data_IF_411440661525
#
_entry.id   IF_411440661525
#
_cell.length_a   1.000
_cell.length_b   1.000
_cell.length_c   1.000
_cell.angle_alpha   90.00
_cell.angle_beta   90.00
_cell.angle_gamma   90.00
#
_symmetry.space_group_name_H-M   'P 1'
#
loop_
_entity.id
_entity.type
_entity.pdbx_description
1 polymer ?
#
# COMPACT_ATOMS: atom_id res chain seq x y z
N UNK A 1 -13.36 5.96 8.75
CA UNK A 1 -12.68 5.00 8.71
C UNK A 1 -12.76 3.57 7.97
N UNK A 2 -13.99 3.48 7.37
CA UNK A 2 -13.90 2.97 6.02
C UNK A 2 -13.09 3.62 5.06
N UNK A 3 -12.79 4.77 5.32
CA UNK A 3 -12.24 5.52 4.04
C UNK A 3 -10.70 5.00 4.54
N UNK A 4 -10.02 4.89 4.76
CA UNK A 4 -8.66 3.92 5.12
C UNK A 4 -9.02 2.25 4.20
N UNK A 5 -9.67 1.86 4.53
CA UNK A 5 -9.80 0.47 3.72
C UNK A 5 -9.83 0.61 2.27
N UNK A 6 -10.54 1.46 1.79
CA UNK A 6 -10.96 2.07 0.84
C UNK A 6 -9.58 2.43 -0.56
N UNK A 7 -8.86 3.61 0.42
CA UNK A 7 -8.27 4.32 -0.09
C UNK A 7 -7.07 3.05 -0.26
N UNK A 8 -7.13 2.80 0.83
CA UNK A 8 -5.62 1.21 0.79
C UNK A 8 -5.81 0.05 -0.34
N UNK A 9 -7.35 -0.29 -0.78
CA UNK A 9 -7.57 -1.22 -2.29
C UNK A 9 -7.19 -0.33 -3.46
N UNK A 10 -7.48 1.43 -3.01
CA UNK A 10 -7.06 1.76 -4.33
C UNK A 10 -5.84 2.02 -4.87
N UNK A 11 -4.54 2.27 -3.40
CA UNK A 11 -3.22 2.07 -3.96
C UNK A 11 -2.68 0.11 -4.39
N UNK A 12 -3.58 -0.31 -3.73
CA UNK A 12 -2.80 -1.62 -4.06
C UNK A 12 -3.61 -1.75 -5.53
N UNK A 13 -3.96 -1.50 -6.17
CA UNK A 13 -4.57 -1.48 -7.58
C UNK A 13 -3.63 -0.79 -8.73
N UNK A 14 -3.12 0.78 -8.13
CA UNK A 14 -2.74 1.69 -8.56
C UNK A 14 -0.99 1.13 -8.83
N UNK A 15 -0.74 0.34 -7.67
CA UNK A 15 0.99 0.01 -7.61
C UNK A 15 0.86 -1.33 -8.55
N UNK A 16 -0.66 -1.78 -8.81
CA UNK A 16 -0.18 -3.11 -10.10
C UNK A 16 0.04 -2.24 -11.33
N UNK A 17 -1.28 -0.93 -11.36
CA UNK A 17 -1.22 -0.50 -13.08
C UNK A 17 0.01 0.20 -13.38
N UNK A 18 0.89 1.06 -12.58
CA UNK A 18 1.99 1.18 -12.14
C UNK A 18 3.55 0.47 -12.53
N UNK A 19 3.03 -1.32 -12.26
CA UNK A 19 4.42 -1.70 -12.59
C UNK A 19 3.95 -2.32 -13.71
N UNK A 20 2.33 -2.20 -14.34
CA UNK A 20 2.21 -2.73 -15.84
C UNK A 20 2.99 -1.81 -16.77
N UNK A 21 2.80 -0.60 -16.65
CA UNK A 21 3.43 0.66 -17.34
C UNK A 21 4.62 0.48 -17.22
N UNK A 22 4.91 0.19 -15.98
CA UNK A 22 6.96 0.11 -15.98
C UNK A 22 7.08 -1.30 -16.86
N UNK A 23 6.42 -2.04 -17.14
CA UNK A 23 6.44 -3.06 -17.86
C UNK A 23 6.35 -3.22 -19.37
N UNK A 24 5.89 -2.07 -19.61
CA UNK A 24 5.22 -1.80 -20.87
C UNK A 24 4.35 -2.99 -21.65
N UNK A 25 3.68 -2.95 -20.53
CA UNK A 25 2.48 -4.14 -20.68
C UNK A 25 0.91 -3.80 -20.25
N UNK A 26 -0.06 -4.30 -21.55
CA UNK A 26 -1.17 -3.80 -20.44
C UNK A 26 -2.05 -4.00 -19.20
N UNK A 27 -2.83 -3.09 -19.13
CA UNK A 27 -3.19 -3.35 -17.79
C UNK A 27 -4.35 -4.23 -17.06
N UNK A 28 -4.58 -4.74 -18.34
CA UNK A 28 -5.31 -6.34 -18.37
C UNK A 28 -4.04 -7.33 -17.75
N UNK A 29 -3.10 -7.45 -18.94
CA UNK A 29 -2.72 -8.33 -19.00
C UNK A 29 -1.41 -8.84 -17.47
N UNK A 30 -1.23 -7.09 -17.51
CA UNK A 30 -0.41 -7.12 -15.90
C UNK A 30 -1.49 -7.62 -14.87
N UNK A 31 -2.78 -7.40 -14.95
CA UNK A 31 -3.70 -7.93 -13.71
C UNK A 31 -3.42 -9.15 -13.74
N UNK A 32 -3.38 -10.05 -14.52
CA UNK A 32 -3.44 -11.42 -14.94
C UNK A 32 -2.07 -12.44 -13.72
N UNK A 33 -1.03 -11.14 -15.07
CA UNK A 33 0.42 -11.48 -14.20
C UNK A 33 0.87 -11.26 -12.68
N UNK A 34 0.07 -10.18 -12.61
CA UNK A 34 0.43 -9.83 -10.67
C UNK A 34 -0.86 -10.38 -9.77
N UNK A 35 -1.43 -11.61 -10.35
CA UNK A 35 -2.94 -11.88 -9.87
C UNK A 35 -1.82 -13.13 -8.71
N UNK A 36 -2.51 -12.70 -7.10
CA UNK A 36 -1.81 -13.37 -5.96
C UNK A 36 -0.62 -13.32 -5.20
N UNK A 37 -0.13 -11.90 -6.22
CA UNK A 37 1.27 -11.06 -5.34
C UNK A 37 0.71 -9.97 -4.71
N UNK A 38 1.51 -10.06 -3.38
CA UNK A 38 1.59 -9.27 -2.46
C UNK A 38 1.71 -8.10 -2.93
N UNK A 39 0.88 -6.32 -2.60
CA UNK A 39 1.37 -5.22 -2.69
C UNK A 39 2.95 -4.94 -2.70
N UNK A 40 3.24 -5.59 -1.44
CA UNK A 40 4.97 -5.86 -1.28
C UNK A 40 5.93 -6.03 -1.98
N UNK A 41 5.14 -7.20 -2.58
CA UNK A 41 6.08 -8.21 -4.15
C UNK A 41 6.39 -7.07 -5.29
N UNK A 42 4.92 -6.62 -5.21
CA UNK A 42 4.93 -5.85 -6.58
C UNK A 42 5.47 -4.59 -6.18
N UNK A 43 5.76 -3.71 -5.30
CA UNK A 43 6.52 -2.76 -5.10
C UNK A 43 7.65 -3.16 -5.37
N UNK A 44 8.11 -4.21 -4.77
CA UNK A 44 9.69 -4.93 -4.75
C UNK A 44 10.25 -5.10 -6.40
N UNK A 45 8.96 -5.57 -7.42
CA UNK A 45 9.32 -5.60 -8.57
C UNK A 45 9.32 -4.45 -9.38
N UNK A 46 8.59 -3.66 -8.97
CA UNK A 46 8.24 -1.79 -9.07
C UNK A 46 9.62 -1.24 -9.57
N UNK A 47 10.29 -1.32 -8.25
CA UNK A 47 11.55 -0.60 -7.55
C UNK A 47 12.54 -1.42 -8.56
N UNK A 48 12.86 -2.44 -8.64
CA UNK A 48 13.69 -3.10 -9.49
C UNK A 48 13.80 -3.05 -11.02
N UNK A 49 12.47 -2.84 -11.45
CA UNK A 49 12.01 -2.62 -12.82
C UNK A 49 12.15 -0.78 -13.25
N UNK A 50 11.76 0.06 -12.27
CA UNK A 50 12.28 1.48 -12.09
C UNK A 50 14.16 1.91 -12.22
N UNK A 51 14.71 0.78 -11.55
CA UNK A 51 16.54 1.15 -11.69
C UNK A 51 16.74 0.70 -13.22
N UNK A 52 15.75 -0.56 -14.19
CA UNK A 52 16.44 -0.37 -15.48
C UNK A 52 16.21 0.38 -16.22
N UNK A 53 15.27 1.41 -15.76
CA UNK A 53 14.81 2.71 -16.78
C UNK A 53 15.93 4.26 -17.13
N UNK A 54 15.78 4.69 -18.08
CA UNK A 54 16.90 5.74 -17.63
C UNK A 54 16.03 6.54 -16.43
N UNK A 55 17.35 7.66 -15.94
CA UNK A 55 16.72 8.04 -14.71
C UNK A 55 16.22 7.49 -13.67
N UNK A 56 15.62 6.28 -13.77
CA UNK A 56 14.86 5.69 -12.84
C UNK A 56 15.14 5.40 -11.75
N UNK A 57 16.28 5.51 -11.14
CA UNK A 57 17.36 5.54 -9.66
C UNK A 57 16.75 6.26 -9.29
N UNK A 58 16.45 7.49 -9.16
CA UNK A 58 15.99 8.47 -8.27
C UNK A 58 14.22 8.04 -7.98
N UNK A 59 13.55 7.94 -8.70
CA UNK A 59 12.35 7.35 -8.80
C UNK A 59 11.99 6.00 -7.78
N UNK A 60 13.08 5.05 -8.33
CA UNK A 60 13.21 3.69 -7.54
C UNK A 60 13.92 4.14 -5.82
N UNK A 61 14.15 5.30 -5.44
CA UNK A 61 14.36 5.70 -4.11
C UNK A 61 13.43 6.21 -3.58
N UNK A 62 12.45 7.19 -4.19
CA UNK A 62 10.76 7.54 -3.73
C UNK A 62 10.51 6.01 -3.12
N UNK A 63 10.27 5.02 -4.54
CA UNK A 63 9.47 4.12 -4.00
C UNK A 63 9.76 3.30 -2.70
N UNK A 64 11.16 3.20 -2.92
CA UNK A 64 11.52 2.60 -1.60
C UNK A 64 11.16 3.25 -0.24
N UNK A 65 10.90 4.75 -0.32
CA UNK A 65 10.70 5.18 0.79
C UNK A 65 9.05 5.01 1.21
N UNK A 66 8.34 4.79 0.26
CA UNK A 66 6.76 4.82 0.37
C UNK A 66 6.39 2.84 0.62
N UNK A 67 7.06 2.09 0.12
CA UNK A 67 7.27 0.63 0.34
C UNK A 67 7.39 0.52 2.25
N UNK A 68 8.28 1.33 2.56
CA UNK A 68 8.51 1.09 4.06
C UNK A 68 6.89 1.63 5.06
N UNK A 69 6.81 2.82 4.22
CA UNK A 69 5.62 3.12 5.01
C UNK A 69 4.66 2.10 4.88
N UNK A 70 4.56 2.43 3.46
CA UNK A 70 3.37 0.75 3.15
C UNK A 70 3.19 -0.21 3.76
N UNK A 71 4.63 -0.76 4.49
CA UNK A 71 4.79 -2.02 4.76
C UNK A 71 3.96 -1.49 6.38
N UNK A 72 4.56 -0.54 7.20
CA UNK A 72 4.55 -0.43 8.89
C UNK A 72 2.98 0.19 8.39
N UNK A 73 1.99 0.47 7.88
CA UNK A 73 0.82 0.71 7.84
C UNK A 73 0.04 -0.36 7.40
N UNK A 74 0.38 -1.29 6.12
CA UNK A 74 -0.88 -2.17 6.16
C UNK A 74 -1.26 -3.02 7.66
N UNK A 75 -0.19 -3.05 8.29
CA UNK A 75 -0.51 -3.86 9.35
C UNK A 75 -1.86 -3.51 10.29
N UNK A 76 -1.84 -2.14 10.47
CA UNK A 76 -2.62 -1.07 10.76
C UNK A 76 -4.67 -1.50 9.71
N UNK A 77 -3.75 -1.49 8.61
CA UNK A 77 -4.92 -1.57 7.73
C UNK A 77 -5.95 -3.08 7.98
N UNK A 78 -4.66 -4.09 8.07
CA UNK A 78 -5.24 -5.78 8.79
C UNK A 78 -5.85 -5.93 9.37
N UNK A 79 -5.40 -4.95 10.57
CA UNK A 79 -5.88 -4.51 11.69
C UNK A 79 -7.35 -4.15 11.50
N UNK A 80 -7.51 -3.18 11.28
CA UNK A 80 -9.12 -2.68 10.53
C UNK A 80 -9.86 -3.69 10.30
N UNK A 81 -9.36 -4.10 8.96
CA UNK A 81 -10.26 -5.41 8.48
C UNK A 81 -10.13 -6.41 8.56
N UNK A 82 -9.94 -6.97 9.50
CA UNK A 82 -9.55 -8.29 9.62
C UNK A 82 -9.75 -9.04 11.52
N UNK A 83 -9.28 -7.89 12.14
CA UNK A 83 -9.83 -8.54 13.59
C UNK A 83 -10.84 -7.84 13.76
N UNK A 84 -11.45 -8.42 15.31
CA UNK A 84 -12.56 -7.73 15.81
C UNK A 84 -12.67 -6.46 17.01
N UNK A 85 -12.86 -5.37 16.52
CA UNK A 85 -12.83 -4.20 17.28
C UNK A 85 -13.71 -4.37 18.72
N UNK A 86 -12.80 -4.45 19.56
CA UNK A 86 -13.66 -4.46 21.29
C UNK A 86 -14.14 -2.60 21.77
N UNK A 87 -13.69 -1.57 20.80
CA UNK A 87 -14.17 -0.60 21.53
C UNK A 87 -12.37 0.61 21.67
N UNK A 88 -12.68 0.62 22.98
CA UNK A 88 -11.31 2.07 23.44
C UNK A 88 -10.70 1.23 24.90
N UNK A 89 -9.19 1.13 24.38
CA UNK A 89 -8.60 1.00 26.11
C UNK A 89 -9.63 1.66 27.15
N UNK A 90 -9.79 1.49 28.17
CA UNK A 90 -10.49 2.05 29.27
C UNK A 90 -9.63 2.76 29.57
N UNK A 91 -8.30 2.39 30.08
CA UNK A 91 -7.31 3.63 31.02
C UNK A 91 -6.75 4.70 29.96
N UNK A 92 -6.51 4.72 28.88
CA UNK A 92 -6.24 5.40 27.86
C UNK A 92 -7.39 5.45 26.42
N UNK A 93 -8.43 6.48 26.51
CA UNK A 93 -9.45 6.46 25.31
C UNK A 93 -8.44 7.15 23.87
N UNK A 94 -7.62 7.23 23.92
CA UNK A 94 -6.52 7.30 22.34
C UNK A 94 -6.02 6.11 22.13
N UNK A 95 -6.45 5.15 22.48
CA UNK A 95 -6.32 3.61 21.55
C UNK A 95 -7.65 2.60 21.42
N UNK A 96 -7.43 2.06 20.22
CA UNK A 96 -8.09 1.09 19.69
C UNK A 96 -8.23 0.09 20.27
N UNK A 97 -8.78 -0.82 20.93
CA UNK A 97 -8.75 -2.19 21.03
C UNK A 97 -8.81 -3.17 19.92
N UNK A 98 -8.08 -4.34 19.61
CA UNK A 98 -8.37 -4.90 18.01
C UNK A 98 -7.97 -6.26 19.23
N UNK A 99 -9.43 -7.28 19.04
CA UNK A 99 -9.08 -8.67 19.01
C UNK A 99 -8.62 -9.59 18.33
N UNK A 100 -7.44 -10.32 17.74
CA UNK A 100 -6.53 -10.90 16.99
C UNK A 100 -6.98 -12.55 17.24
N UNK A 101 -7.60 -12.84 15.75
CA UNK A 101 -7.53 -14.56 15.89
C UNK A 101 -6.06 -15.35 16.09
N UNK A 102 -5.22 -14.73 17.18
CA UNK A 102 -4.28 -15.45 17.19
C UNK A 102 -3.86 -15.84 18.77
N UNK A 103 -3.90 -17.01 18.98
CA UNK A 103 -3.21 -17.65 19.87
C UNK A 103 -2.43 -16.78 21.17
N UNK A 104 -2.30 -16.17 22.14
CA UNK A 104 -1.03 -15.77 22.86
C UNK A 104 -0.40 -16.55 24.01
N UNK A 105 -1.79 -17.03 24.48
CA UNK A 105 -0.96 -17.94 25.55
C UNK A 105 -2.45 -19.36 25.62
N UNK A 106 -2.50 -20.33 26.75
CA UNK A 106 -3.40 -20.92 26.77
C UNK A 106 -4.87 -20.39 27.08
N UNK A 107 -5.54 -20.61 26.53
CA UNK A 107 -7.03 -20.04 26.84
C UNK A 107 -7.34 -18.72 26.04
N UNK A 108 -6.12 -18.01 25.83
CA UNK A 108 -6.24 -16.12 25.69
C UNK A 108 -5.70 -16.10 24.19
N UNK A 109 -6.71 -15.19 23.97
CA UNK A 109 -6.82 -14.40 22.19
C UNK A 109 -5.59 -13.60 22.55
N UNK A 110 -5.01 -13.36 21.29
CA UNK A 110 -4.15 -12.19 21.28
C UNK A 110 -4.71 -10.71 21.16
N UNK A 111 -4.53 -9.39 22.03
CA UNK A 111 -5.12 -8.43 21.80
C UNK A 111 -4.36 -6.86 21.29
N UNK A 112 -4.31 -6.29 20.63
CA UNK A 112 -3.26 -5.55 20.25
C UNK A 112 -4.30 -4.06 20.12
N UNK A 113 -3.72 -3.08 21.00
CA UNK A 113 -3.97 -1.73 20.92
C UNK A 113 -3.53 -1.15 20.47
N UNK A 114 -4.34 0.19 19.49
CA UNK A 114 -3.67 0.79 18.52
C UNK A 114 -3.97 1.76 18.44
N UNK A 115 -3.05 3.06 18.70
CA UNK A 115 -3.05 4.88 18.93
C UNK A 115 -3.98 5.24 17.69
N UNK A 116 -5.03 5.77 18.34
CA UNK A 116 -5.87 6.60 17.06
C UNK A 116 -5.38 7.22 16.32
N UNK A 117 -3.85 7.97 16.61
CA UNK A 117 -3.20 8.60 16.31
C UNK A 117 -2.59 8.21 14.91
N UNK A 118 -2.33 6.68 15.19
CA UNK A 118 -1.28 6.46 14.23
C UNK A 118 -2.22 5.60 12.92
N UNK A 119 -3.72 5.41 13.49
CA UNK A 119 -4.54 5.55 12.54
C UNK A 119 -4.46 6.72 11.24
N UNK A 120 -4.79 7.46 12.10
CA UNK A 120 -5.23 9.05 11.24
C UNK A 120 -3.76 9.40 10.55
N UNK A 121 -2.50 9.01 10.87
CA UNK A 121 -1.37 9.12 9.81
C UNK A 121 -1.14 7.72 8.97
N UNK A 122 -1.54 6.54 8.85
CA UNK A 122 -1.84 5.76 7.70
C UNK A 122 -2.67 6.16 7.05
N UNK A 123 -4.00 6.85 7.37
CA UNK A 123 -5.26 7.73 6.33
C UNK A 123 -4.58 8.78 5.78
N UNK A 124 -4.17 9.26 6.03
CA UNK A 124 -3.20 11.06 6.03
C UNK A 124 -2.20 10.31 4.58
N UNK A 125 -1.55 9.33 5.20
CA UNK A 125 -0.20 9.19 3.93
C UNK A 125 -0.94 8.33 2.87
N UNK A 126 -1.87 7.75 3.23
CA UNK A 126 -2.48 6.61 1.66
C UNK A 126 -3.11 7.91 0.75
N UNK A 127 -4.11 8.30 1.61
CA UNK A 127 -4.74 9.40 0.64
C UNK A 127 -3.70 10.71 -0.18
N UNK A 128 -3.00 10.67 0.55
CA UNK A 128 -1.74 11.82 0.06
C UNK A 128 -0.74 10.88 -1.19
N UNK A 129 -0.44 9.70 -0.75
CA UNK A 129 0.28 8.64 -2.18
C UNK A 129 -0.17 8.09 -2.50
N UNK A 130 -1.82 7.84 -2.72
CA UNK A 130 -2.84 7.35 -4.12
C UNK A 130 -3.12 8.50 -5.02
N UNK A 131 -2.50 10.21 -3.87
CA UNK A 131 -2.80 11.32 -5.14
C UNK A 131 -1.26 11.20 -6.25
N UNK A 132 0.05 10.42 -5.53
CA UNK A 132 0.65 10.46 -6.24
C UNK A 132 1.05 9.43 -7.51
N UNK A 133 0.18 8.32 -6.86
CA UNK A 133 0.40 7.38 -7.99
C UNK A 133 -0.81 7.07 -8.63
N UNK A 134 -1.84 8.02 -8.72
CA UNK A 134 -2.84 7.88 -9.13
C UNK A 134 -2.96 7.04 -10.82
N UNK A 135 -4.09 6.86 -11.98
CA UNK A 135 -3.11 6.40 -13.32
C UNK A 135 -3.17 7.25 -14.08
N UNK A 136 -3.89 8.84 -13.56
CA UNK A 136 -3.53 10.28 -14.12
C UNK A 136 -2.25 10.81 -14.27
N UNK A 137 -1.28 9.88 -13.13
CA UNK A 137 0.05 10.79 -13.04
C UNK A 137 1.04 9.57 -13.62
N UNK A 138 1.02 8.35 -14.14
CA UNK A 138 1.18 7.39 -13.83
C UNK A 138 2.87 7.99 -14.97
N UNK A 139 2.41 8.34 -16.17
CA UNK A 139 3.27 8.79 -17.44
C UNK A 139 4.28 9.95 -16.52
N UNK A 140 3.95 10.56 -15.69
CA UNK A 140 4.72 11.30 -15.24
C UNK A 140 6.10 11.08 -13.70
N UNK A 141 5.15 9.45 -13.65
CA UNK A 141 6.43 9.18 -12.48
C UNK A 141 7.19 7.87 -13.18
N UNK A 142 6.82 6.83 -14.09
CA UNK A 142 7.43 5.70 -15.14
C UNK A 142 7.91 6.49 -16.05
N UNK A 143 9.53 6.20 -15.82
CA UNK A 143 9.92 6.93 -16.97
C UNK A 143 10.24 5.53 -18.14
N UNK A 144 9.00 6.11 -19.46
CA UNK A 144 9.43 4.88 -20.40
C UNK A 144 10.11 4.46 -20.88
N UNK A 145 10.24 3.18 -21.55
CA UNK A 145 11.50 2.75 -22.19
C UNK A 145 11.36 3.57 -23.81
N UNK A 146 10.15 3.51 -24.28
CA UNK A 146 10.20 4.28 -25.41
C UNK A 146 8.91 5.77 -24.98
N UNK A 147 9.66 6.93 -25.16
CA UNK A 147 8.91 7.83 -25.52
C UNK A 147 7.51 8.60 -26.72
N UNK A 148 7.35 7.09 -27.17
CA UNK A 148 6.14 7.07 -28.24
C UNK A 148 4.82 7.17 -27.31
N UNK A 149 4.82 6.43 -26.57
CA UNK A 149 3.27 5.87 -25.93
C UNK A 149 3.05 6.68 -24.55
N UNK A 150 3.99 8.05 -24.50
CA UNK A 150 3.29 8.80 -24.07
C UNK A 150 2.08 10.13 -24.43
N UNK A 151 1.93 9.79 -25.64
CA UNK A 151 0.59 10.33 -26.18
C UNK A 151 -0.01 9.28 -26.80
N UNK A 152 -1.03 8.31 -26.25
CA UNK A 152 -2.68 8.30 -26.49
C UNK A 152 -3.31 8.38 -25.71
#
# INVERSE_FOLDING_TARGET
>A
MFDVILTWAKIDGAIGAMLGTALDIDTSDAAFLLEGWSTSARFNELIKTLKQLPDGEDVAKIFRRHKKLYERFSRIRNRIAHAACAGHLREDPDYIVFLLFEKWADGQMTVEAIPIDDMRKADRWGTEFFKLISPGNHAALVPTKNPRNAIR
#
